data_IF_979382238042
#
_entry.id   IF_979382238042
#
_cell.length_a   1.000
_cell.length_b   1.000
_cell.length_c   1.000
_cell.angle_alpha   90.00
_cell.angle_beta   90.00
_cell.angle_gamma   90.00
#
_symmetry.space_group_name_H-M   'P 1'
#
loop_
_entity.id
_entity.type
_entity.pdbx_description
1 polymer ?
#
# COMPACT_ATOMS: atom_id res chain seq x y z
N UNK A 1 -16.17 -2.82 -15.62
CA UNK A 1 -15.38 -3.34 -14.61
C UNK A 1 -13.96 -2.50 -14.49
N UNK A 2 -13.34 -1.98 -13.67
CA UNK A 2 -12.12 -0.88 -13.89
C UNK A 2 -10.83 -1.81 -13.15
N UNK A 3 -9.64 -2.30 -13.68
CA UNK A 3 -9.26 -3.53 -14.03
C UNK A 3 -8.62 -2.70 -12.42
N UNK A 4 -8.42 -3.67 -11.01
CA UNK A 4 -7.84 -3.64 -9.87
C UNK A 4 -6.34 -3.02 -9.80
N UNK A 5 -5.62 -3.89 -10.57
CA UNK A 5 -3.81 -3.67 -10.90
C UNK A 5 -4.03 -1.96 -11.32
N UNK A 6 -4.76 -1.35 -12.10
CA UNK A 6 -4.73 0.09 -12.75
C UNK A 6 -4.74 1.06 -11.29
N UNK A 7 -5.60 0.90 -10.41
CA UNK A 7 -5.78 1.68 -9.32
C UNK A 7 -4.60 1.58 -8.55
N UNK A 8 -3.85 0.35 -7.86
CA UNK A 8 -2.53 0.21 -7.28
C UNK A 8 -1.28 0.67 -7.68
N UNK A 9 -1.38 0.27 -9.84
CA UNK A 9 -0.50 1.56 -10.30
C UNK A 9 -0.03 3.11 -10.14
N UNK A 10 -1.71 3.19 -10.18
CA UNK A 10 -1.66 4.94 -9.73
C UNK A 10 -1.47 5.62 -8.59
N UNK A 11 -2.08 4.73 -7.00
CA UNK A 11 -1.32 4.88 -5.88
C UNK A 11 0.59 4.63 -5.56
N UNK A 12 0.82 4.17 -6.45
CA UNK A 12 2.39 3.73 -5.94
C UNK A 12 2.90 4.85 -7.17
N UNK A 13 2.44 4.74 -8.14
CA UNK A 13 3.08 6.24 -9.34
C UNK A 13 2.93 7.58 -8.81
N UNK A 14 1.76 8.18 -7.98
CA UNK A 14 1.71 9.08 -7.46
C UNK A 14 2.41 9.33 -5.91
N UNK A 15 2.60 8.22 -5.76
CA UNK A 15 3.73 8.29 -4.29
C UNK A 15 4.61 8.42 -5.13
N UNK A 16 5.16 8.31 -5.93
CA UNK A 16 6.51 8.21 -6.66
C UNK A 16 6.87 9.71 -6.87
N UNK A 17 5.65 10.47 -7.84
CA UNK A 17 5.68 11.25 -8.19
C UNK A 17 5.87 12.57 -7.21
N UNK A 18 4.55 12.05 -5.92
CA UNK A 18 5.16 13.31 -4.83
C UNK A 18 6.15 13.07 -4.16
N UNK A 19 7.22 11.97 -4.28
CA UNK A 19 8.14 11.80 -3.53
C UNK A 19 9.37 12.59 -4.66
N UNK A 20 9.56 12.61 -5.73
CA UNK A 20 10.50 13.20 -6.57
C UNK A 20 10.16 14.41 -6.85
N UNK A 21 8.81 15.04 -6.19
CA UNK A 21 9.14 16.24 -6.42
C UNK A 21 9.04 16.77 -4.66
N UNK A 22 9.38 15.85 -3.88
CA UNK A 22 9.38 16.93 -2.09
C UNK A 22 10.85 16.63 -2.05
N UNK A 23 11.67 16.03 -3.24
CA UNK A 23 13.27 15.95 -2.88
C UNK A 23 13.99 16.80 -3.60
N UNK A 24 13.79 17.86 -4.98
CA UNK A 24 14.49 18.94 -4.81
C UNK A 24 14.15 20.02 -3.75
N UNK A 25 12.59 19.97 -3.64
CA UNK A 25 12.15 20.91 -2.42
C UNK A 25 12.92 20.53 -1.16
N UNK A 26 13.02 19.70 -0.82
CA UNK A 26 13.76 19.60 0.71
C UNK A 26 15.12 19.72 0.67
N UNK A 27 15.72 19.47 -0.74
CA UNK A 27 17.09 20.20 -1.00
C UNK A 27 17.18 21.25 -0.78
N UNK A 28 16.28 22.07 -1.71
CA UNK A 28 16.54 23.30 -1.63
C UNK A 28 16.25 23.81 -0.64
N UNK A 29 15.41 23.70 0.56
CA UNK A 29 15.33 23.91 1.74
C UNK A 29 16.50 23.87 2.54
N UNK A 30 17.17 23.03 2.42
CA UNK A 30 18.40 22.89 3.26
C UNK A 30 20.30 23.41 2.96
N UNK A 31 19.82 23.64 1.71
CA UNK A 31 20.65 25.02 0.81
C UNK A 31 20.29 26.28 1.78
N UNK A 32 19.07 26.75 1.32
CA UNK A 32 18.99 28.09 2.16
C UNK A 32 18.78 27.74 3.65
N UNK A 33 19.29 26.99 4.61
CA UNK A 33 19.82 27.15 5.88
C UNK A 33 21.02 27.00 5.67
N UNK A 34 22.07 27.14 4.76
CA UNK A 34 23.30 26.94 4.86
C UNK A 34 23.88 26.14 5.07
N UNK A 35 23.45 24.80 5.09
CA UNK A 35 23.92 23.30 5.38
C UNK A 35 24.45 23.13 4.53
N UNK A 36 26.01 22.67 4.43
CA UNK A 36 27.00 22.15 3.46
C UNK A 36 26.11 20.59 2.39
N UNK A 37 25.73 20.99 1.79
CA UNK A 37 25.05 19.88 1.07
C UNK A 37 26.07 18.50 0.34
N UNK A 38 26.66 18.04 1.64
CA UNK A 38 27.85 16.92 1.11
C UNK A 38 26.80 16.04 0.54
N UNK A 39 27.68 15.10 -0.72
CA UNK A 39 26.75 14.16 -0.95
C UNK A 39 26.17 12.99 -0.63
N UNK A 40 27.03 12.75 0.57
CA UNK A 40 26.23 11.79 2.10
C UNK A 40 24.54 11.87 2.16
N UNK A 41 24.63 13.06 2.26
CA UNK A 41 23.39 14.16 3.07
C UNK A 41 22.55 13.75 1.66
N UNK A 42 23.10 14.50 0.69
CA UNK A 42 21.68 14.31 -0.61
C UNK A 42 21.12 12.99 -1.11
N UNK A 43 22.43 12.03 -1.16
CA UNK A 43 22.15 10.47 -1.30
C UNK A 43 21.28 10.14 0.17
N UNK A 44 21.54 9.95 1.21
CA UNK A 44 20.55 9.65 2.31
C UNK A 44 19.09 10.60 2.46
N UNK A 45 18.86 11.78 2.12
CA UNK A 45 18.01 12.29 2.31
C UNK A 45 17.11 11.84 1.23
N UNK A 46 17.71 11.58 -0.18
CA UNK A 46 16.95 11.10 -1.55
C UNK A 46 16.43 9.76 -1.34
N UNK A 47 17.09 8.59 -1.16
CA UNK A 47 16.96 7.49 -0.39
C UNK A 47 15.81 7.74 0.68
N UNK A 48 15.96 8.09 1.76
CA UNK A 48 15.27 7.82 3.00
C UNK A 48 13.85 8.20 2.16
N UNK A 49 13.63 9.34 1.56
CA UNK A 49 12.28 9.68 1.08
C UNK A 49 11.75 8.71 -0.25
N UNK A 50 12.22 8.46 -1.25
CA UNK A 50 11.83 7.27 -1.75
C UNK A 50 11.69 5.80 -1.24
N UNK A 51 12.29 5.67 -0.53
CA UNK A 51 11.80 4.43 0.31
C UNK A 51 10.80 4.42 1.37
N UNK A 52 10.75 5.22 1.92
CA UNK A 52 9.79 5.57 2.96
C UNK A 52 8.36 5.62 2.27
N UNK A 53 8.32 6.34 1.06
CA UNK A 53 7.20 6.67 0.59
C UNK A 53 6.74 5.27 -0.36
N UNK A 54 7.80 4.77 -0.47
CA UNK A 54 7.37 3.06 -1.53
C UNK A 54 7.07 2.05 -0.15
N UNK A 55 7.63 2.25 0.23
CA UNK A 55 7.07 1.32 1.84
C UNK A 55 5.81 1.73 2.25
N UNK A 56 5.52 2.95 2.38
CA UNK A 56 3.94 3.52 2.73
C UNK A 56 2.64 2.72 1.77
N UNK A 57 3.36 3.05 0.44
CA UNK A 57 2.92 2.68 -0.49
C UNK A 57 2.42 0.68 -0.68
N UNK A 58 3.80 0.32 -0.14
CA UNK A 58 3.27 -1.01 -0.31
C UNK A 58 2.63 -1.26 0.41
N UNK A 59 2.98 -1.09 2.09
CA UNK A 59 1.99 -1.10 2.71
C UNK A 59 0.75 -1.39 2.94
N UNK A 60 0.39 -0.01 2.20
CA UNK A 60 -1.18 0.06 1.67
C UNK A 60 -1.02 -1.01 1.03
N UNK A 61 -0.59 -1.16 -0.06
CA UNK A 61 -1.16 -2.73 -0.90
C UNK A 61 -1.42 -3.51 -0.61
N UNK A 62 0.15 -3.84 0.68
CA UNK A 62 -0.03 -5.61 1.29
C UNK A 62 -1.48 -5.38 2.14
N UNK A 63 -2.33 -4.55 2.54
CA UNK A 63 -3.69 -4.37 2.88
C UNK A 63 -4.47 -4.54 2.15
N UNK A 64 -4.55 -3.67 1.31
CA UNK A 64 -5.66 -4.54 0.34
C UNK A 64 -5.70 -5.80 -0.30
N UNK A 65 -4.37 -6.32 -0.52
CA UNK A 65 -3.92 -7.53 -0.94
C UNK A 65 -4.54 -8.80 0.32
N UNK A 66 -4.21 -8.36 1.34
CA UNK A 66 -4.96 -9.48 2.36
C UNK A 66 -6.24 -9.28 2.65
N UNK A 67 -7.11 -8.23 2.33
CA UNK A 67 -8.57 -8.28 2.66
C UNK A 67 -9.13 -9.08 0.72
N UNK A 68 -8.42 -8.75 0.08
CA UNK A 68 -8.47 -9.58 -1.36
C UNK A 68 -8.31 -11.21 -1.46
N UNK A 69 -6.99 -11.53 -0.19
CA UNK A 69 -7.04 -12.99 -0.82
C UNK A 69 -8.07 -14.13 -0.62
N UNK A 70 -9.35 -14.16 -0.65
CA UNK A 70 -10.38 -14.95 -0.63
C UNK A 70 -10.86 -15.77 0.40
N UNK A 71 -9.41 -15.60 1.58
CA UNK A 71 -9.83 -16.47 3.12
C UNK A 71 -11.67 -16.56 3.17
N UNK A 72 -11.83 -15.20 3.34
CA UNK A 72 -13.14 -15.42 3.78
C UNK A 72 -14.23 -15.62 2.81
N UNK A 73 -14.06 -15.90 1.70
CA UNK A 73 -14.53 -16.58 0.34
C UNK A 73 -14.85 -18.08 0.87
N UNK A 74 -13.70 -18.28 0.91
CA UNK A 74 -13.11 -19.88 0.99
C UNK A 74 -14.29 -20.49 2.01
N UNK A 75 -14.50 -19.72 3.37
CA UNK A 75 -14.71 -20.42 4.53
C UNK A 75 -16.16 -20.08 4.22
N UNK A 76 -16.83 -19.13 3.58
CA UNK A 76 -18.49 -18.81 3.33
C UNK A 76 -19.38 -19.93 2.20
N UNK A 77 -18.38 -20.51 1.54
CA UNK A 77 -18.43 -21.43 0.37
C UNK A 77 -18.36 -22.61 1.03
N UNK A 78 -17.62 -22.76 1.68
CA UNK A 78 -17.16 -24.21 2.81
C UNK A 78 -18.25 -24.03 3.53
N UNK A 79 -18.94 -22.83 4.32
CA UNK A 79 -20.11 -23.25 5.21
C UNK A 79 -21.54 -23.46 4.57
N UNK A 80 -21.43 -22.74 3.27
CA UNK A 80 -22.45 -22.97 2.62
C UNK A 80 -22.90 -24.22 1.66
N UNK A 81 -21.74 -25.09 1.62
CA UNK A 81 -21.55 -26.48 1.67
C UNK A 81 -21.66 -27.23 2.97
N UNK A 82 -21.53 -26.68 3.97
CA UNK A 82 -21.73 -27.25 5.53
C UNK A 82 -23.08 -26.46 5.77
N UNK A 83 -23.95 -26.65 4.93
CA UNK A 83 -25.41 -26.94 5.68
C UNK A 83 -25.46 -27.26 6.87
N UNK A 84 -26.09 -27.36 7.92
CA UNK A 84 -26.18 -28.25 9.43
C UNK A 84 -27.57 -28.81 8.94
N UNK A 85 -27.43 -30.26 8.67
CA UNK A 85 -28.59 -31.18 8.19
C UNK A 85 -29.47 -31.18 9.91
N UNK A 86 -29.21 -30.49 10.36
CA UNK A 86 -29.85 -30.21 11.85
C UNK A 86 -31.35 -28.89 11.40
N UNK A 87 -31.02 -28.20 10.86
CA UNK A 87 -31.68 -27.27 10.21
C UNK A 87 -33.13 -27.74 9.53
N UNK A 88 -33.33 -29.24 9.43
CA UNK A 88 -34.29 -29.32 9.11
C UNK A 88 -35.17 -30.22 10.15
N UNK A 89 -35.04 -30.15 11.19
CA UNK A 89 -35.79 -31.03 12.66
C UNK A 89 -36.92 -30.09 12.95
N UNK A 90 -37.70 -30.93 12.26
CA UNK A 90 -39.26 -30.47 12.45
C UNK A 90 -39.50 -29.51 13.82
N UNK A 91 -39.92 -28.68 14.77
CA UNK A 91 -39.87 -27.71 16.03
C UNK A 91 -41.27 -28.85 16.29
N UNK A 92 -41.10 -29.84 17.49
CA UNK A 92 -42.49 -30.18 17.77
C UNK A 92 -42.46 -29.15 18.96
#
# INVERSE_FOLDING_TARGET
MQNPVRRFRVLLLSAFVTGAAATPLALWYLSSQGVALTLHLVLALSLAIILSLLLAAGLMGLVFFSAASGHDQRVADENAAHEPVWRDSPED
#
